data_IF_041863390448
#
_entry.id   IF_041863390448
#
_cell.length_a   1.000
_cell.length_b   1.000
_cell.length_c   1.000
_cell.angle_alpha   90.00
_cell.angle_beta   90.00
_cell.angle_gamma   90.00
#
_symmetry.space_group_name_H-M   'P 1'
#
loop_
_entity.id
_entity.type
_entity.pdbx_description
1 polymer ?
#
# COMPACT_ATOMS: atom_id res chain seq x y z
N UNK A 1 -2.86 -3.87 1.02
CA UNK A 1 -1.56 -3.29 1.90
C UNK A 1 -2.07 -3.09 3.22
N UNK A 2 -2.53 -4.34 3.89
CA UNK A 2 -3.24 -3.78 5.62
C UNK A 2 -1.42 -3.83 6.25
N UNK A 3 -2.11 -3.77 7.69
CA UNK A 3 -1.11 -3.63 8.80
C UNK A 3 -0.09 -5.00 9.05
N UNK A 4 -0.38 -6.06 8.73
CA UNK A 4 0.65 -7.08 8.22
C UNK A 4 1.54 -7.16 7.33
N UNK A 5 1.21 -6.33 6.01
CA UNK A 5 2.11 -6.17 5.03
C UNK A 5 3.46 -5.06 5.33
N UNK A 6 3.12 -4.59 6.22
CA UNK A 6 4.18 -3.59 6.68
C UNK A 6 5.35 -4.20 7.97
N UNK A 7 6.56 -4.29 7.59
CA UNK A 7 7.29 -4.99 8.79
C UNK A 7 7.81 -4.15 9.30
N UNK A 8 8.42 -3.87 10.43
CA UNK A 8 8.95 -2.59 11.07
C UNK A 8 10.41 -3.37 11.75
N UNK A 9 11.67 -2.48 11.72
CA UNK A 9 12.55 -2.90 12.16
C UNK A 9 13.09 -1.94 12.87
N UNK A 10 14.14 -2.07 13.94
CA UNK A 10 15.35 -1.18 14.63
C UNK A 10 15.79 -1.22 13.87
N UNK A 11 16.97 0.55 13.36
CA UNK A 11 17.88 0.61 12.78
C UNK A 11 19.04 1.61 13.07
N UNK A 12 20.05 1.60 13.26
CA UNK A 12 20.87 2.99 13.44
C UNK A 12 21.33 4.07 12.10
N UNK A 13 20.85 3.71 11.14
CA UNK A 13 21.09 4.50 10.22
C UNK A 13 20.20 5.71 11.12
N UNK A 14 20.57 6.56 10.66
CA UNK A 14 19.72 8.19 10.99
C UNK A 14 19.07 8.59 10.10
N UNK A 15 18.94 8.05 8.37
CA UNK A 15 17.99 8.71 7.26
C UNK A 15 18.33 7.46 6.31
N UNK A 16 17.46 7.45 5.96
CA UNK A 16 17.18 6.24 4.42
C UNK A 16 16.69 7.15 3.53
N UNK A 17 17.65 7.12 2.32
CA UNK A 17 18.05 7.65 1.25
C UNK A 17 17.08 7.20 0.02
N UNK A 18 16.71 7.44 -1.08
CA UNK A 18 16.08 7.39 -1.90
C UNK A 18 15.88 8.03 -3.14
N UNK A 19 15.44 7.98 -4.37
CA UNK A 19 15.83 8.97 -5.49
C UNK A 19 13.96 8.72 -6.03
N UNK A 20 13.44 10.12 -6.40
CA UNK A 20 12.17 9.53 -7.11
C UNK A 20 12.27 10.66 -8.03
N UNK A 21 11.75 10.79 -9.22
CA UNK A 21 12.18 11.42 -9.90
C UNK A 21 13.20 12.38 -10.62
N UNK A 22 14.72 11.45 -10.55
CA UNK A 22 15.36 11.92 -10.55
C UNK A 22 16.25 12.65 -9.45
N UNK A 23 15.64 13.18 -8.40
CA UNK A 23 15.67 13.60 -6.96
C UNK A 23 16.05 13.01 -6.00
N UNK A 24 17.38 13.41 -5.51
CA UNK A 24 17.59 12.74 -4.19
C UNK A 24 16.78 13.25 -2.77
N UNK A 25 16.39 12.27 -2.10
CA UNK A 25 15.46 12.33 -1.05
C UNK A 25 16.20 11.69 0.34
N UNK A 26 15.98 12.20 1.68
CA UNK A 26 16.22 11.26 2.27
C UNK A 26 15.22 11.65 3.65
N UNK A 27 15.10 11.00 4.30
CA UNK A 27 14.28 10.80 5.63
C UNK A 27 14.70 10.45 6.77
N UNK A 28 14.58 10.88 7.80
CA UNK A 28 14.31 10.56 9.36
C UNK A 28 14.37 9.30 9.60
N UNK A 29 15.33 7.82 9.79
CA UNK A 29 14.30 7.05 10.51
C UNK A 29 13.76 7.31 11.64
N UNK A 30 14.20 7.83 12.62
CA UNK A 30 13.65 7.95 14.25
C UNK A 30 14.36 6.48 14.84
N UNK A 31 15.49 5.77 14.16
CA UNK A 31 15.63 4.57 14.91
C UNK A 31 14.99 3.44 13.93
N UNK A 32 13.88 3.30 13.24
CA UNK A 32 12.94 2.51 12.95
C UNK A 32 12.63 2.61 10.91
N UNK A 33 12.94 1.66 10.90
CA UNK A 33 12.97 1.37 9.15
C UNK A 33 11.82 0.59 8.98
N UNK A 34 11.03 0.97 7.59
CA UNK A 34 10.14 0.11 7.34
C UNK A 34 9.54 -0.99 6.14
N UNK A 35 9.09 -1.60 5.69
CA UNK A 35 9.31 -2.43 4.53
C UNK A 35 7.79 -2.88 4.74
N UNK A 36 7.56 -2.71 2.86
CA UNK A 36 6.08 -3.26 2.56
C UNK A 36 6.69 -4.71 1.88
N UNK A 37 5.42 -5.53 2.33
CA UNK A 37 5.79 -7.01 1.75
C UNK A 37 4.39 -7.36 1.80
N UNK A 38 4.17 -8.50 0.83
CA UNK A 38 3.79 -9.40 0.57
C UNK A 38 2.65 -8.51 -0.59
N UNK A 39 2.91 -8.79 -2.16
CA UNK A 39 2.56 -7.87 -3.35
C UNK A 39 1.46 -8.64 -3.85
N UNK A 40 0.77 -10.35 -3.33
CA UNK A 40 -0.41 -10.99 -4.26
C UNK A 40 -0.95 -9.99 -4.95
N UNK A 41 -1.93 -8.99 -4.03
CA UNK A 41 -2.86 -8.34 -4.29
C UNK A 41 -2.24 -6.84 -5.58
N UNK A 42 -0.75 -6.97 -5.90
CA UNK A 42 -0.31 -5.53 -6.50
C UNK A 42 -0.41 -5.50 -7.75
N UNK A 43 -0.53 -3.96 -8.50
CA UNK A 43 -0.60 -3.98 -9.82
C UNK A 43 0.87 -2.93 -10.05
N UNK A 44 1.52 -3.56 -11.47
CA UNK A 44 2.86 -2.70 -11.54
C UNK A 44 2.56 -3.47 -13.31
N UNK A 45 3.30 -1.96 -13.62
CA UNK A 45 3.55 -2.47 -14.80
C UNK A 45 5.11 -1.87 -15.34
N UNK A 46 5.53 -2.88 -15.78
CA UNK A 46 7.36 -2.53 -16.80
C UNK A 46 7.54 -1.78 -17.64
N UNK A 47 8.05 -0.81 -17.70
CA UNK A 47 8.49 0.16 -18.33
C UNK A 47 9.03 -0.77 -19.73
N UNK A 48 10.34 -1.39 -19.07
CA UNK A 48 11.04 -2.05 -20.37
C UNK A 48 10.45 -3.07 -21.02
N UNK A 49 9.62 -4.14 -20.49
CA UNK A 49 9.18 -5.33 -21.20
C UNK A 49 7.45 -5.18 -21.40
N UNK A 50 6.79 -3.66 -21.60
CA UNK A 50 5.49 -3.50 -21.00
C UNK A 50 4.36 -4.32 -20.75
N UNK A 51 4.97 -5.43 -19.72
CA UNK A 51 4.49 -6.68 -18.77
C UNK A 51 3.68 -5.76 -17.75
N UNK A 52 2.10 -6.04 -17.56
CA UNK A 52 1.44 -5.82 -16.88
C UNK A 52 1.45 -7.06 -15.35
N UNK A 53 2.00 -7.18 -14.35
CA UNK A 53 1.51 -7.58 -13.72
C UNK A 53 0.24 -7.50 -12.59
N UNK A 54 -0.59 -8.45 -12.75
CA UNK A 54 -1.72 -7.85 -11.46
C UNK A 54 -2.89 -8.95 -11.28
N UNK A 55 -3.49 -9.43 -10.26
CA UNK A 55 -4.36 -9.92 -9.47
C UNK A 55 -5.94 -8.81 -10.13
N UNK A 56 -6.72 -10.03 -10.73
CA UNK A 56 -8.28 -9.62 -10.70
C UNK A 56 -8.97 -9.82 -9.10
N UNK A 57 -9.41 -8.88 -9.04
CA UNK A 57 -9.87 -8.93 -7.15
C UNK A 57 -11.33 -9.40 -7.57
N UNK A 58 -11.82 -9.28 -8.67
CA UNK A 58 -13.24 -9.88 -8.82
C UNK A 58 -13.45 -11.21 -8.85
N UNK A 59 -12.74 -11.95 -8.96
CA UNK A 59 -12.24 -13.30 -8.76
C UNK A 59 -12.12 -13.67 -7.26
N UNK A 60 -12.42 -12.89 -6.18
CA UNK A 60 -12.18 -12.49 -4.79
C UNK A 60 -13.09 -11.81 -3.54
N UNK A 61 -14.20 -12.65 -3.97
CA UNK A 61 -15.80 -11.62 -3.87
C UNK A 61 -15.37 -11.61 -2.21
N UNK A 62 -14.62 -12.51 -1.41
CA UNK A 62 -15.03 -12.81 -0.02
C UNK A 62 -13.99 -11.54 0.69
N UNK A 63 -12.93 -10.63 -0.42
CA UNK A 63 -12.04 -9.61 -0.21
C UNK A 63 -13.51 -8.04 0.52
N UNK A 64 -14.88 -8.40 -0.30
CA UNK A 64 -15.94 -7.28 -0.31
C UNK A 64 -16.65 -7.51 0.68
N UNK A 65 -17.25 -8.57 0.87
CA UNK A 65 -18.13 -9.28 2.32
C UNK A 65 -17.54 -8.82 3.42
N UNK A 66 -16.15 -8.86 3.57
CA UNK A 66 -15.55 -8.67 4.79
C UNK A 66 -16.15 -7.65 5.76
N UNK A 67 -16.69 -7.63 6.97
CA UNK A 67 -16.81 -6.37 7.89
C UNK A 67 -15.93 -6.83 8.94
N UNK A 68 -16.05 -5.67 10.05
CA UNK A 68 -15.48 -5.39 11.64
C UNK A 68 -13.99 -4.88 11.12
N UNK A 69 -13.42 -4.63 10.42
CA UNK A 69 -11.90 -3.95 9.84
C UNK A 69 -12.07 -2.78 8.95
N UNK A 70 -11.46 -2.05 9.25
CA UNK A 70 -11.28 -0.49 8.09
C UNK A 70 -10.36 -1.12 6.72
N UNK A 71 -9.84 -2.52 6.73
CA UNK A 71 -9.12 -2.77 5.65
C UNK A 71 -10.43 -3.45 4.53
N UNK A 72 -11.62 -3.75 5.18
CA UNK A 72 -12.66 -3.70 4.14
C UNK A 72 -13.49 -2.94 3.60
N UNK A 73 -13.06 -1.68 4.22
CA UNK A 73 -13.54 -0.38 3.99
C UNK A 73 -12.83 0.53 2.63
N UNK A 74 -11.30 -0.03 2.98
CA UNK A 74 -10.43 -0.26 2.10
C UNK A 74 -11.05 -0.75 0.44
N UNK A 75 -10.33 -2.25 0.63
CA UNK A 75 -11.12 -2.73 -0.55
C UNK A 75 -12.55 -2.19 -1.19
N UNK A 76 -13.66 -2.15 -0.72
CA UNK A 76 -14.68 -1.74 -1.23
C UNK A 76 -14.50 0.02 -1.80
N UNK A 77 -13.47 0.38 -1.34
CA UNK A 77 -13.45 2.15 -1.62
C UNK A 77 -12.57 2.18 -3.13
N UNK A 78 -11.54 1.06 -2.52
CA UNK A 78 -10.39 0.64 -4.27
C UNK A 78 -11.42 0.54 -5.36
N UNK A 79 -12.33 -0.49 -4.93
CA UNK A 79 -13.57 -1.23 -6.33
C UNK A 79 -14.05 -0.18 -6.66
N UNK A 80 -14.44 0.72 -5.86
CA UNK A 80 -14.74 1.82 -6.40
C UNK A 80 -14.42 2.93 -7.39
N UNK A 81 -13.31 3.44 -6.74
CA UNK A 81 -12.15 4.16 -7.65
C UNK A 81 -11.88 3.21 -8.25
N UNK A 82 -11.47 1.75 -8.78
CA UNK A 82 -11.28 1.57 -9.64
C UNK A 82 -12.43 1.03 -10.73
N UNK A 83 -13.67 1.30 -10.52
CA UNK A 83 -14.69 0.62 -10.89
C UNK A 83 -14.56 -0.84 -11.94
N UNK A 84 -13.80 -1.93 -11.07
CA UNK A 84 -13.59 -3.22 -11.16
C UNK A 84 -12.78 -3.61 -11.58
N UNK A 85 -12.29 -2.21 -12.92
CA UNK A 85 -10.97 -2.15 -13.84
C UNK A 85 -9.80 -2.84 -12.82
N UNK A 86 -9.06 -3.46 -12.50
CA UNK A 86 -8.58 -3.84 -11.62
C UNK A 86 -7.14 -3.68 -12.20
N UNK A 87 -7.02 -4.08 -13.77
CA UNK A 87 -5.68 -3.83 -14.86
C UNK A 87 -5.12 -2.47 -14.54
N UNK A 88 -6.06 -1.37 -14.82
CA UNK A 88 -6.14 0.24 -14.86
C UNK A 88 -5.12 0.80 -13.43
N UNK A 89 -4.18 1.52 -14.00
CA UNK A 89 -3.53 2.39 -13.16
C UNK A 89 -3.94 2.84 -12.54
N UNK A 90 -4.30 3.04 -11.23
CA UNK A 90 -5.06 4.14 -10.01
C UNK A 90 -4.61 4.10 -8.80
N UNK A 91 -3.27 5.35 -9.20
CA UNK A 91 -2.31 5.08 -7.72
C UNK A 91 -3.30 5.62 -6.33
N UNK A 92 -4.60 6.20 -6.73
CA UNK A 92 -5.31 6.81 -5.49
C UNK A 92 -6.03 5.76 -4.83
N UNK A 93 -5.50 4.18 -5.08
CA UNK A 93 -5.62 3.33 -4.07
C UNK A 93 -4.46 2.78 -3.37
N UNK A 94 -3.14 3.67 -3.66
CA UNK A 94 -1.70 3.72 -2.44
C UNK A 94 -2.53 4.71 -1.70
N UNK A 95 -3.13 5.75 -1.89
CA UNK A 95 -4.13 6.91 -0.84
C UNK A 95 -5.07 6.30 -0.04
N UNK A 96 -5.29 4.95 -0.38
CA UNK A 96 -6.64 4.75 0.42
C UNK A 96 -6.03 4.12 1.56
N UNK A 97 -4.73 3.27 1.55
CA UNK A 97 -3.90 2.20 2.29
C UNK A 97 -2.86 3.13 3.03
N UNK A 98 -2.19 4.12 2.55
CA UNK A 98 -1.71 5.27 3.24
C UNK A 98 -2.82 5.63 4.46
N UNK A 99 -3.72 6.10 4.51
CA UNK A 99 -4.85 6.77 4.70
C UNK A 99 -5.71 5.73 5.63
N UNK A 100 -5.54 4.51 5.52
CA UNK A 100 -5.59 3.22 6.37
C UNK A 100 -4.40 3.21 7.49
N UNK A 101 -3.54 3.00 7.05
CA UNK A 101 -2.36 3.48 8.02
C UNK A 101 -2.40 4.03 9.19
N UNK A 102 -2.41 5.57 8.47
CA UNK A 102 -2.76 6.64 9.65
C UNK A 102 -3.90 6.32 10.42
N UNK A 103 -5.22 5.88 10.38
CA UNK A 103 -6.03 5.69 11.28
C UNK A 103 -5.83 4.49 11.85
N UNK A 104 -4.71 3.38 11.61
CA UNK A 104 -4.37 2.49 12.50
C UNK A 104 -3.63 2.61 13.50
N UNK A 105 -2.61 3.63 13.27
CA UNK A 105 -1.60 4.11 13.52
C UNK A 105 -1.53 5.13 14.25
N UNK A 106 -2.64 5.82 14.72
CA UNK A 106 -2.90 6.67 15.25
C UNK A 106 -3.21 6.30 16.80
N UNK A 107 -2.13 6.46 17.86
CA UNK A 107 -2.21 6.63 19.15
C UNK A 107 -3.48 7.11 19.55
N UNK A 108 -4.01 6.60 20.14
CA UNK A 108 -5.20 7.07 20.80
C UNK A 108 -4.62 7.56 22.26
N UNK A 109 -4.10 8.78 21.69
CA UNK A 109 -3.48 8.96 22.63
C UNK A 109 -3.83 10.80 23.11
N UNK A 110 -4.49 11.13 24.36
CA UNK A 110 -3.92 11.50 25.28
C UNK A 110 -5.34 12.07 26.30
#
# INVERSE_FOLDING_TARGET
MHRGNVLVKRTKEEFIYFRFNNKDYHIKTYGVQATIVDFTLSRVTQKESHCLSHLDLNNLPWLFKGKGDIQFDVYRSMKNATKSEWHKFTPFTNVLWVNYLTVKTKIKGS
#
